data_IF_426364017574
#
_entry.id   IF_426364017574
#
_cell.length_a   1.000
_cell.length_b   1.000
_cell.length_c   1.000
_cell.angle_alpha   90.00
_cell.angle_beta   90.00
_cell.angle_gamma   90.00
#
_symmetry.space_group_name_H-M   'P 1'
#
loop_
_entity.id
_entity.type
_entity.pdbx_description
1 polymer ?
#
# COMPACT_ATOMS: atom_id res chain seq x y z
N UNK A 1 -9.08 -27.98 3.00
CA UNK A 1 -8.93 -27.55 1.98
C UNK A 1 -9.69 -28.43 0.89
N UNK A 2 -9.80 -29.92 0.87
CA UNK A 2 -10.81 -30.77 -0.01
C UNK A 2 -11.94 -29.81 -0.05
N UNK A 3 -12.88 -29.28 0.27
CA UNK A 3 -13.97 -29.02 0.36
C UNK A 3 -13.92 -27.52 -0.49
N UNK A 4 -13.14 -26.62 -0.42
CA UNK A 4 -12.74 -25.64 -1.18
C UNK A 4 -12.67 -25.88 -3.00
N UNK A 5 -11.86 -26.55 -2.81
CA UNK A 5 -11.20 -27.39 -4.41
C UNK A 5 -12.39 -28.05 -4.79
N UNK A 6 -13.44 -28.86 -4.30
CA UNK A 6 -14.93 -28.97 -4.66
C UNK A 6 -15.72 -28.17 -4.75
N UNK A 7 -15.87 -27.69 -4.28
CA UNK A 7 -16.89 -26.39 -5.10
C UNK A 7 -16.44 -25.52 -5.93
N UNK A 8 -14.95 -25.12 -6.29
CA UNK A 8 -13.94 -25.28 -7.40
C UNK A 8 -14.08 -25.40 -8.43
N UNK A 9 -14.15 -26.82 -8.05
CA UNK A 9 -14.54 -27.64 -9.23
C UNK A 9 -16.07 -28.20 -10.44
N UNK A 10 -16.99 -27.96 -9.50
CA UNK A 10 -17.94 -27.29 -9.67
C UNK A 10 -18.16 -26.87 -11.09
N UNK A 11 -17.79 -25.62 -11.30
CA UNK A 11 -17.67 -25.09 -12.49
C UNK A 11 -16.78 -25.40 -13.55
N UNK A 12 -16.23 -26.65 -13.21
CA UNK A 12 -15.22 -26.77 -13.92
C UNK A 12 -15.67 -28.39 -15.05
N UNK A 13 -16.48 -28.94 -14.85
CA UNK A 13 -17.13 -29.85 -15.39
C UNK A 13 -18.12 -29.87 -16.75
N UNK A 14 -17.06 -30.72 -17.35
CA UNK A 14 -17.56 -30.65 -18.68
C UNK A 14 -19.21 -31.01 -18.85
N UNK A 15 -20.00 -30.20 -19.97
CA UNK A 15 -21.02 -30.36 -20.27
C UNK A 15 -21.27 -31.48 -20.94
N UNK A 16 -22.56 -32.54 -20.42
CA UNK A 16 -22.90 -33.54 -20.99
C UNK A 16 -23.26 -33.26 -22.24
N UNK A 17 -23.45 -34.49 -23.65
CA UNK A 17 -23.64 -33.65 -24.81
C UNK A 17 -25.50 -34.02 -24.95
N UNK A 18 -26.01 -34.20 -23.70
CA UNK A 18 -27.23 -34.45 -23.76
C UNK A 18 -28.26 -33.69 -23.56
N UNK A 19 -27.42 -32.68 -22.39
CA UNK A 19 -27.73 -31.95 -21.61
C UNK A 19 -28.14 -30.34 -21.91
N UNK A 20 -29.02 -29.70 -22.26
CA UNK A 20 -29.47 -28.12 -22.40
C UNK A 20 -28.53 -27.42 -21.92
N UNK A 21 -27.83 -25.89 -22.44
CA UNK A 21 -27.31 -25.39 -21.50
C UNK A 21 -28.07 -24.81 -20.25
N UNK A 22 -29.65 -24.28 -20.30
CA UNK A 22 -30.12 -24.15 -19.20
C UNK A 22 -30.03 -25.08 -18.24
N UNK A 23 -30.18 -26.21 -18.66
CA UNK A 23 -30.14 -27.78 -18.04
C UNK A 23 -29.15 -27.62 -16.89
N UNK A 24 -28.16 -27.55 -17.36
CA UNK A 24 -26.45 -27.50 -17.38
C UNK A 24 -26.07 -26.64 -16.08
N UNK A 25 -26.31 -25.43 -16.70
CA UNK A 25 -26.16 -24.12 -15.95
C UNK A 25 -27.38 -24.40 -14.26
N UNK A 26 -28.11 -24.96 -14.20
CA UNK A 26 -29.39 -25.11 -12.96
C UNK A 26 -28.31 -25.98 -12.17
N UNK A 27 -27.66 -27.50 -13.11
CA UNK A 27 -27.43 -28.16 -12.04
C UNK A 27 -25.78 -28.09 -11.22
N UNK A 28 -25.07 -27.00 -12.48
CA UNK A 28 -24.44 -26.44 -11.60
C UNK A 28 -24.71 -25.40 -10.56
N UNK A 29 -25.47 -24.57 -10.89
CA UNK A 29 -26.10 -23.46 -9.25
C UNK A 29 -26.84 -24.62 -8.21
N UNK A 30 -27.19 -25.54 -8.75
CA UNK A 30 -28.28 -26.51 -7.02
C UNK A 30 -26.86 -26.96 -6.47
N UNK A 31 -25.61 -27.60 -7.27
CA UNK A 31 -24.53 -28.55 -6.72
C UNK A 31 -23.74 -27.13 -6.22
N UNK A 32 -23.26 -25.70 -6.39
CA UNK A 32 -23.10 -24.69 -5.62
C UNK A 32 -23.69 -24.82 -4.24
N UNK A 33 -24.71 -24.67 -4.80
CA UNK A 33 -25.68 -24.04 -2.87
C UNK A 33 -25.49 -25.27 -1.82
N UNK A 34 -25.80 -26.31 -2.43
CA UNK A 34 -25.45 -27.48 -1.73
C UNK A 34 -24.00 -27.85 -0.94
N UNK A 35 -23.16 -27.18 -2.08
CA UNK A 35 -21.75 -27.21 -1.36
C UNK A 35 -21.60 -25.84 -0.68
N UNK A 36 -22.09 -24.64 -0.84
CA UNK A 36 -21.57 -23.44 0.04
C UNK A 36 -20.91 -22.76 1.57
N UNK A 37 -22.38 -24.57 2.04
CA UNK A 37 -22.19 -23.99 3.40
C UNK A 37 -20.31 -24.79 3.99
N UNK A 38 -19.82 -25.27 3.28
CA UNK A 38 -18.51 -26.34 3.25
C UNK A 38 -17.64 -25.39 2.68
N UNK A 39 -17.91 -24.62 1.83
CA UNK A 39 -16.61 -23.67 0.76
C UNK A 39 -16.49 -22.30 2.31
N UNK A 40 -17.48 -21.56 2.69
CA UNK A 40 -17.68 -20.71 3.58
C UNK A 40 -17.02 -21.23 4.78
N UNK A 41 -17.41 -22.15 5.34
CA UNK A 41 -16.48 -22.66 6.43
C UNK A 41 -15.19 -22.89 6.04
N UNK A 42 -14.27 -23.93 5.93
CA UNK A 42 -13.02 -23.94 4.78
C UNK A 42 -12.49 -22.26 4.36
N UNK A 43 -12.86 -21.84 3.74
CA UNK A 43 -12.65 -20.26 3.65
C UNK A 43 -12.33 -20.11 4.62
N UNK A 44 -13.55 -19.59 5.74
CA UNK A 44 -13.17 -19.25 6.41
C UNK A 44 -12.24 -19.21 7.99
N UNK A 45 -11.83 -21.13 7.99
CA UNK A 45 -10.87 -21.54 8.42
C UNK A 45 -9.44 -21.24 8.34
N UNK A 46 -9.48 -21.34 6.64
CA UNK A 46 -8.23 -20.94 6.05
C UNK A 46 -7.32 -19.75 5.91
N UNK A 47 -8.52 -18.45 6.27
CA UNK A 47 -8.60 -17.25 6.76
C UNK A 47 -7.92 -16.98 8.12
N UNK A 48 -8.19 -17.59 8.96
CA UNK A 48 -8.06 -17.54 10.31
C UNK A 48 -6.63 -17.90 10.39
N UNK A 49 -6.99 -19.03 10.13
CA UNK A 49 -5.01 -19.54 10.37
C UNK A 49 -3.84 -18.68 9.79
N UNK A 50 -4.29 -17.89 8.56
CA UNK A 50 -3.31 -17.02 7.68
C UNK A 50 -3.37 -15.99 8.86
N UNK A 51 -4.25 -15.50 9.61
CA UNK A 51 -4.19 -14.38 10.52
C UNK A 51 -3.79 -14.59 11.66
N UNK A 52 -3.51 -15.81 12.21
CA UNK A 52 -3.22 -16.11 13.49
C UNK A 52 -1.50 -16.52 13.31
N UNK A 53 -0.96 -16.60 11.72
CA UNK A 53 0.36 -17.33 12.11
C UNK A 53 1.24 -15.90 12.09
N UNK A 54 2.41 -16.16 12.55
CA UNK A 54 3.53 -15.02 12.88
C UNK A 54 4.80 -14.93 11.94
N UNK A 55 5.05 -16.51 11.87
CA UNK A 55 5.83 -16.70 10.90
C UNK A 55 5.96 -16.17 8.95
N UNK A 56 6.69 -15.01 8.76
CA UNK A 56 6.22 -14.88 7.50
C UNK A 56 6.38 -15.72 6.28
N UNK A 57 7.30 -16.52 6.31
CA UNK A 57 7.34 -17.50 5.24
C UNK A 57 6.34 -18.79 5.23
N UNK A 58 5.57 -19.09 6.18
CA UNK A 58 4.71 -19.92 6.63
C UNK A 58 3.22 -19.37 6.35
N UNK A 59 3.13 -18.10 6.70
CA UNK A 59 2.22 -17.04 6.45
C UNK A 59 2.27 -16.90 4.82
N UNK A 60 2.91 -16.60 4.06
CA UNK A 60 3.22 -16.56 2.04
C UNK A 60 2.77 -17.92 1.65
N UNK A 61 3.13 -19.07 2.53
CA UNK A 61 2.53 -20.37 1.76
C UNK A 61 1.40 -20.88 2.30
N UNK A 62 0.54 -20.53 3.37
CA UNK A 62 -0.93 -20.22 3.75
C UNK A 62 -1.76 -19.83 2.50
N UNK A 63 -0.92 -18.23 2.59
CA UNK A 63 -1.38 -17.42 1.37
C UNK A 63 -1.49 -17.84 -0.09
N UNK A 64 -0.71 -18.33 -0.37
CA UNK A 64 -0.19 -19.03 -1.53
C UNK A 64 -1.64 -20.05 -1.96
N UNK A 65 -1.90 -20.91 -0.82
CA UNK A 65 -2.76 -22.39 -0.89
C UNK A 65 -4.25 -21.53 -0.98
N UNK A 66 -4.39 -20.43 0.09
CA UNK A 66 -5.42 -19.60 0.00
C UNK A 66 -6.36 -18.93 -1.48
N UNK A 67 -5.38 -18.77 -2.00
CA UNK A 67 -5.69 -18.17 -3.65
C UNK A 67 -5.74 -18.69 -3.72
N UNK A 68 -5.12 -20.12 -4.35
CA UNK A 68 -5.41 -21.51 -5.42
C UNK A 68 -6.82 -21.83 -5.51
N UNK A 69 -6.40 -21.73 -3.98
CA UNK A 69 -8.36 -22.67 -3.12
C UNK A 69 -9.16 -22.46 -3.46
N UNK A 70 -9.20 -21.03 -3.52
CA UNK A 70 -10.24 -19.87 -2.69
C UNK A 70 -10.10 -18.59 -3.43
N UNK A 71 -9.93 -18.64 -4.98
CA UNK A 71 -9.73 -17.53 -5.78
C UNK A 71 -10.31 -16.48 -6.38
N UNK A 72 -12.09 -16.39 -5.35
CA UNK A 72 -12.99 -15.71 -5.82
C UNK A 72 -13.66 -15.75 -3.91
N UNK A 73 -12.39 -15.19 -3.58
CA UNK A 73 -12.83 -15.00 -1.89
C UNK A 73 -13.22 -13.59 -1.39
N UNK A 74 -14.00 -14.06 -0.58
CA UNK A 74 -14.34 -12.56 0.18
C UNK A 74 -13.56 -11.71 0.92
N UNK A 75 -12.98 -12.08 1.47
CA UNK A 75 -11.38 -12.42 1.73
C UNK A 75 -10.05 -11.72 1.27
N UNK A 76 -10.19 -11.27 -0.06
CA UNK A 76 -9.14 -11.00 -0.83
C UNK A 76 -8.41 -9.45 -0.60
N UNK A 77 -8.91 -9.18 -0.14
CA UNK A 77 -8.53 -7.82 0.08
C UNK A 77 -7.28 -7.68 1.52
N UNK A 78 -7.61 -8.88 2.21
CA UNK A 78 -7.31 -8.81 3.70
C UNK A 78 -6.15 -10.04 3.19
N UNK A 79 -6.62 -11.38 2.61
CA UNK A 79 -5.26 -12.22 2.39
C UNK A 79 -4.22 -11.22 1.37
N UNK A 80 -4.36 -10.45 0.48
CA UNK A 80 -3.34 -9.52 0.04
C UNK A 80 -2.89 -8.50 0.92
N UNK A 81 -3.57 -7.87 1.87
CA UNK A 81 -2.71 -7.34 3.16
C UNK A 81 -1.79 -8.12 3.66
N UNK A 82 -2.32 -9.48 4.19
CA UNK A 82 -1.26 -10.31 4.91
C UNK A 82 -0.39 -11.00 4.16
N UNK A 83 -0.58 -11.13 2.71
CA UNK A 83 0.82 -11.22 1.45
C UNK A 83 1.57 -9.77 1.52
N UNK A 84 1.33 -9.13 1.47
CA UNK A 84 2.23 -7.67 1.23
C UNK A 84 2.85 -7.60 2.52
N UNK A 85 2.38 -7.74 4.01
CA UNK A 85 3.13 -8.05 5.16
C UNK A 85 4.38 -8.59 5.24
N UNK A 86 3.95 -9.70 4.90
CA UNK A 86 5.38 -10.78 4.89
C UNK A 86 5.69 -10.78 3.88
N UNK A 87 5.74 -10.42 2.46
CA UNK A 87 6.53 -10.61 1.72
C UNK A 87 7.49 -8.68 2.19
N UNK A 88 6.60 -8.09 2.74
CA UNK A 88 7.75 -6.92 3.57
C UNK A 88 8.78 -7.42 4.55
N UNK A 89 8.56 -7.94 5.42
CA UNK A 89 9.23 -8.87 6.40
C UNK A 89 10.35 -9.59 5.49
N UNK A 90 9.79 -10.33 4.33
CA UNK A 90 10.94 -10.93 3.89
C UNK A 90 12.14 -10.57 3.05
N UNK A 91 11.58 -9.36 2.69
CA UNK A 91 12.56 -8.52 2.26
C UNK A 91 12.35 -9.16 0.59
N UNK A 92 11.25 -9.75 -0.05
CA UNK A 92 10.94 -10.15 -1.29
C UNK A 92 10.39 -9.41 -2.33
N UNK A 93 11.28 -7.91 -2.23
CA UNK A 93 10.44 -6.71 -3.08
C UNK A 93 10.33 -7.28 -4.34
N UNK A 94 10.41 -8.77 -5.37
CA UNK A 94 9.95 -8.63 -6.57
C UNK A 94 8.96 -9.39 -6.61
N UNK A 95 8.60 -10.49 -5.36
CA UNK A 95 6.93 -11.15 -4.88
C UNK A 95 6.45 -10.14 -4.57
N UNK A 96 6.58 -8.80 -4.05
CA UNK A 96 5.75 -7.99 -3.45
C UNK A 96 5.26 -7.18 -4.20
N UNK A 97 6.17 -6.82 -5.16
CA UNK A 97 5.72 -6.06 -6.57
C UNK A 97 4.53 -6.90 -7.31
N UNK A 98 4.98 -7.57 -7.70
CA UNK A 98 3.72 -8.63 -8.42
C UNK A 98 2.90 -9.41 -7.79
N UNK A 99 2.31 -8.79 -6.79
CA UNK A 99 1.78 -9.04 -5.77
C UNK A 99 0.45 -8.11 -6.11
N UNK A 100 1.40 -6.72 -5.87
CA UNK A 100 0.39 -5.57 -5.71
C UNK A 100 -0.14 -5.14 -6.99
N UNK A 101 0.59 -5.72 -8.03
CA UNK A 101 -0.01 -5.60 -9.61
C UNK A 101 -0.99 -6.58 -9.82
N UNK A 102 -0.84 -7.71 -9.37
CA UNK A 102 -2.17 -8.42 -9.17
C UNK A 102 -3.48 -8.10 -8.20
N UNK A 103 -3.63 -7.60 -7.41
CA UNK A 103 -3.98 -6.98 -6.68
C UNK A 103 -4.50 -5.82 -7.16
N UNK A 104 -4.21 -4.79 -7.78
CA UNK A 104 -4.68 -3.86 -8.67
C UNK A 104 -5.14 -3.89 -10.10
N UNK A 105 -4.83 -5.35 -10.49
CA UNK A 105 -5.72 -5.52 -11.50
C UNK A 105 -7.04 -6.38 -11.34
N UNK A 106 -7.27 -6.68 -9.75
CA UNK A 106 -8.48 -7.05 -9.53
C UNK A 106 -9.37 -5.91 -8.88
N UNK A 107 -8.71 -5.31 -7.95
CA UNK A 107 -9.19 -4.05 -7.67
C UNK A 107 -8.30 -2.94 -7.67
N UNK A 108 -8.76 -1.82 -8.63
CA UNK A 108 -7.52 -0.60 -9.28
C UNK A 108 -7.73 0.39 -7.92
N UNK A 109 -8.63 0.39 -7.41
CA UNK A 109 -8.32 1.54 -6.52
C UNK A 109 -8.29 0.37 -4.86
N UNK A 110 -7.71 -0.76 -4.63
CA UNK A 110 -7.07 -0.85 -3.31
C UNK A 110 -5.71 -0.10 -2.99
N UNK A 111 -6.19 0.69 -2.42
CA UNK A 111 -5.20 1.73 -1.60
C UNK A 111 -3.92 1.34 -1.10
N UNK A 112 -4.02 -0.30 -0.42
CA UNK A 112 -2.44 -0.94 0.37
C UNK A 112 -1.88 -0.94 -0.87
N UNK A 113 -2.05 -1.69 -2.10
CA UNK A 113 -1.14 -2.48 -3.45
C UNK A 113 -0.69 -0.51 -3.86
N UNK A 114 -1.61 0.27 -4.28
CA UNK A 114 -1.29 1.52 -5.02
C UNK A 114 -0.01 2.07 -4.06
N UNK A 115 -0.01 2.05 -3.05
CA UNK A 115 0.69 2.78 -2.10
C UNK A 115 2.33 2.48 -2.06
N UNK A 116 2.45 0.77 -1.81
CA UNK A 116 3.12 -0.01 -2.04
C UNK A 116 3.86 -0.32 -3.05
N UNK A 117 3.30 0.09 -3.95
CA UNK A 117 3.71 -0.06 -6.17
C UNK A 117 4.72 1.13 -5.24
N UNK A 118 3.67 2.51 -5.16
CA UNK A 118 4.35 4.32 -5.38
C UNK A 118 5.78 3.87 -4.75
N UNK A 119 5.40 3.65 -3.16
CA UNK A 119 6.96 3.32 -2.67
C UNK A 119 8.07 2.77 -3.12
N UNK A 120 7.69 1.33 -3.76
CA UNK A 120 8.82 0.65 -4.03
C UNK A 120 9.32 1.47 -5.50
N UNK A 121 8.48 1.82 -6.34
CA UNK A 121 9.08 3.03 -7.09
C UNK A 121 9.30 4.37 -6.80
N UNK A 122 9.27 4.74 -6.05
CA UNK A 122 9.90 5.88 -5.45
C UNK A 122 10.88 5.98 -5.14
N UNK A 123 11.29 4.74 -4.36
CA UNK A 123 12.77 4.39 -3.74
C UNK A 123 13.56 4.13 -4.61
N UNK A 124 13.55 2.73 -5.65
CA UNK A 124 13.71 2.29 -6.53
C UNK A 124 15.08 3.35 -7.62
N UNK A 125 15.47 2.37 -8.21
CA UNK A 125 16.43 2.84 -9.22
C UNK A 125 15.97 2.81 -10.73
N UNK A 126 15.22 2.28 -11.09
CA UNK A 126 14.07 1.77 -12.46
C UNK A 126 14.55 2.85 -13.10
N UNK A 127 14.55 2.58 -14.96
CA UNK A 127 14.11 3.77 -15.31
C UNK A 127 12.57 3.98 -15.39
N UNK A 128 12.49 5.25 -15.68
CA UNK A 128 10.84 5.67 -15.35
C UNK A 128 10.22 5.62 -14.05
N UNK A 129 11.10 4.84 -12.91
CA UNK A 129 10.41 4.58 -11.93
C UNK A 129 9.46 5.91 -10.90
N UNK A 130 10.04 6.48 -11.02
CA UNK A 130 9.53 7.75 -10.71
C UNK A 130 8.36 8.39 -10.87
N UNK A 131 7.98 8.18 -12.46
CA UNK A 131 6.69 8.52 -13.51
C UNK A 131 6.14 7.46 -12.50
N UNK A 132 6.11 6.34 -13.07
CA UNK A 132 5.19 5.59 -12.26
C UNK A 132 4.73 5.56 -11.30
N UNK A 133 5.90 6.05 -10.17
CA UNK A 133 5.28 6.22 -8.28
C UNK A 133 4.32 7.59 -8.44
N UNK A 134 4.70 8.54 -9.47
CA UNK A 134 3.36 9.76 -9.67
C UNK A 134 2.35 9.30 -9.83
N UNK A 135 2.16 8.06 -10.60
CA UNK A 135 0.60 7.73 -11.32
C UNK A 135 0.08 7.26 -10.08
N UNK A 136 0.58 5.90 -9.29
CA UNK A 136 0.29 5.27 -8.24
C UNK A 136 -0.03 6.04 -6.99
N UNK A 137 0.99 6.95 -6.72
CA UNK A 137 0.01 7.83 -5.73
C UNK A 137 -0.87 8.72 -6.00
N UNK A 138 -1.11 9.49 -7.13
CA UNK A 138 -2.17 10.05 -7.60
C UNK A 138 -3.36 9.21 -7.54
N UNK A 139 -3.49 8.15 -7.90
CA UNK A 139 -4.47 6.90 -7.41
C UNK A 139 -4.54 6.73 -6.36
N UNK A 140 -4.27 6.59 -5.44
CA UNK A 140 -3.77 6.57 -3.90
C UNK A 140 -4.58 7.19 -3.34
N UNK A 141 -4.42 8.97 -3.84
CA UNK A 141 -4.70 10.09 -3.14
C UNK A 141 -6.36 10.21 -3.72
N UNK A 142 -6.49 9.87 -4.89
CA UNK A 142 -8.36 9.76 -5.40
C UNK A 142 -8.64 9.03 -4.88
N UNK A 143 -8.42 7.58 -4.54
CA UNK A 143 -9.37 6.63 -4.13
C UNK A 143 -9.37 6.67 -2.34
N UNK A 144 -8.37 7.14 -1.79
CA UNK A 144 -8.18 7.56 -0.32
C UNK A 144 -9.51 8.49 0.08
N UNK A 145 -10.16 9.60 -0.38
CA UNK A 145 -10.78 10.20 -0.70
C UNK A 145 -10.97 11.36 0.71
N UNK A 146 -9.56 11.50 1.18
CA UNK A 146 -9.22 12.17 2.79
C UNK A 146 -10.09 13.19 2.84
N UNK A 147 -10.59 13.97 1.95
CA UNK A 147 -11.70 15.21 2.34
C UNK A 147 -12.61 15.07 2.36
N UNK A 148 -13.28 13.98 2.34
CA UNK A 148 -14.42 13.17 2.99
C UNK A 148 -14.71 13.38 4.52
N UNK A 149 -15.81 14.08 4.92
CA UNK A 149 -16.21 14.17 6.48
C UNK A 149 -15.78 12.46 6.99
N UNK A 150 -16.89 11.32 6.23
CA UNK A 150 -16.33 10.09 6.63
C UNK A 150 -15.62 9.24 6.58
N UNK A 151 -14.16 10.08 5.57
CA UNK A 151 -12.78 9.23 5.66
C UNK A 151 -12.31 9.23 6.90
N UNK A 152 -12.38 7.87 7.33
CA UNK A 152 -11.75 7.23 8.37
C UNK A 152 -10.39 7.60 8.26
N UNK A 153 -9.43 7.18 10.05
CA UNK A 153 -8.28 7.58 10.05
C UNK A 153 -7.15 6.86 9.26
N UNK A 154 -7.70 5.46 8.73
CA UNK A 154 -6.33 5.09 7.89
C UNK A 154 -6.65 5.30 6.41
N UNK A 155 -7.91 5.70 5.93
CA UNK A 155 -7.52 6.86 4.32
C UNK A 155 -6.69 8.05 4.65
N UNK A 156 -6.97 8.49 5.69
CA UNK A 156 -6.60 10.13 5.77
C UNK A 156 -4.65 10.31 5.70
N UNK A 157 -4.55 8.97 6.81
CA UNK A 157 -2.91 8.32 6.56
C UNK A 157 -2.58 7.59 5.28
N UNK A 158 -3.42 7.10 4.11
CA UNK A 158 -3.07 6.59 2.92
C UNK A 158 -2.48 7.96 2.45
N UNK A 159 -3.93 8.96 2.14
CA UNK A 159 -3.42 9.97 1.65
C UNK A 159 -2.32 10.70 1.62
N UNK A 160 -2.29 10.94 3.41
CA UNK A 160 -0.70 11.31 3.56
C UNK A 160 0.77 10.59 2.96
N UNK A 161 0.19 9.99 3.22
CA UNK A 161 1.43 8.54 2.81
C UNK A 161 1.87 8.82 1.01
N UNK A 162 0.96 8.73 0.42
CA UNK A 162 0.99 8.93 -0.95
C UNK A 162 0.66 10.39 -1.34
N UNK A 163 0.73 11.50 -0.85
CA UNK A 163 1.34 12.97 -1.37
C UNK A 163 3.07 13.04 -0.80
N UNK A 164 3.49 12.35 0.32
CA UNK A 164 4.61 12.18 0.80
C UNK A 164 5.83 11.29 -0.46
N UNK A 165 4.83 10.22 -0.87
CA UNK A 165 5.86 9.74 -2.48
C UNK A 165 5.45 10.73 -3.28
N UNK A 166 4.45 11.04 -3.92
CA UNK A 166 4.50 12.23 -5.18
C UNK A 166 5.35 13.46 -4.56
N UNK A 167 5.53 13.93 -3.61
CA UNK A 167 6.32 15.06 -3.47
C UNK A 167 7.85 14.36 -3.24
N UNK A 168 8.47 13.28 -3.05
CA UNK A 168 9.78 12.43 -3.12
C UNK A 168 9.96 11.92 -4.60
N UNK A 169 8.70 11.82 -5.70
CA UNK A 169 8.38 11.91 -6.70
C UNK A 169 9.12 12.97 -7.43
N UNK A 170 8.73 14.03 -7.12
CA UNK A 170 8.62 15.39 -7.61
C UNK A 170 9.95 15.88 -7.15
N UNK A 171 10.49 16.04 -6.52
CA UNK A 171 11.82 16.30 -5.76
C UNK A 171 12.92 15.49 -6.90
N UNK A 172 13.05 13.90 -6.49
CA UNK A 172 13.92 13.75 -7.82
C UNK A 172 13.98 13.86 -9.18
N UNK A 173 12.56 14.40 -9.42
CA UNK A 173 12.13 15.53 -10.77
C UNK A 173 12.98 16.47 -10.64
N UNK A 174 13.76 17.13 -10.15
CA UNK A 174 13.82 18.77 -9.92
C UNK A 174 12.82 19.56 -9.57
N UNK A 175 11.82 19.09 -9.39
CA UNK A 175 10.65 19.62 -9.38
C UNK A 175 9.84 20.20 -8.28
N UNK A 176 10.78 21.09 -7.81
CA UNK A 176 11.07 20.73 -6.28
C UNK A 176 9.70 22.02 -5.48
N UNK A 177 8.75 22.96 -6.65
CA UNK A 177 7.83 23.77 -6.09
C UNK A 177 6.67 22.73 -6.04
N UNK A 178 6.46 21.70 -6.63
CA UNK A 178 5.56 20.66 -6.91
C UNK A 178 5.78 19.63 -5.77
N UNK A 179 7.42 18.97 -5.53
CA UNK A 179 7.25 18.25 -4.03
C UNK A 179 7.20 18.98 -2.86
N UNK A 180 7.43 20.50 -2.58
CA UNK A 180 6.71 21.58 -1.64
C UNK A 180 5.37 21.08 -1.55
N UNK A 181 4.66 21.43 -2.69
CA UNK A 181 2.60 21.69 -2.35
C UNK A 181 2.41 19.88 -1.59
N UNK A 182 2.90 19.12 -2.57
CA UNK A 182 2.32 17.85 -2.35
C UNK A 182 3.09 16.97 -0.70
N UNK A 183 4.12 17.85 -0.46
CA UNK A 183 5.07 17.21 0.68
C UNK A 183 4.02 18.18 1.82
N UNK A 184 3.58 19.82 1.79
CA UNK A 184 2.55 19.92 2.66
C UNK A 184 1.45 19.46 2.92
N UNK A 185 0.85 19.03 2.26
CA UNK A 185 -0.44 18.06 2.28
C UNK A 185 -0.73 16.75 3.06
N UNK A 186 0.68 15.81 2.57
CA UNK A 186 1.62 14.73 3.35
C UNK A 186 1.40 15.49 5.25
N UNK A 187 2.47 16.14 4.90
CA UNK A 187 2.53 16.41 7.04
C UNK A 187 1.21 17.18 7.35
N UNK A 188 0.29 17.33 6.56
CA UNK A 188 -1.06 17.92 7.15
C UNK A 188 -2.20 16.65 7.71
N UNK A 189 -2.16 15.74 6.85
CA UNK A 189 -2.63 14.54 6.73
C UNK A 189 -2.55 13.35 8.00
N UNK A 190 -0.70 13.79 7.88
CA UNK A 190 0.19 12.97 9.05
C UNK A 190 0.01 13.13 10.18
N UNK A 191 0.21 14.46 10.46
CA UNK A 191 0.33 15.39 12.06
C UNK A 191 -0.37 14.52 12.92
N UNK A 192 -0.11 14.07 14.19
CA UNK A 192 -0.81 13.54 15.03
C UNK A 192 -1.75 12.09 14.63
N UNK A 193 -1.19 12.17 13.32
CA UNK A 193 -2.17 10.79 12.94
C UNK A 193 -0.96 9.32 13.46
N UNK A 194 -0.01 9.80 12.33
CA UNK A 194 1.61 8.75 12.09
C UNK A 194 2.57 9.37 12.62
N UNK A 195 3.67 9.63 13.67
CA UNK A 195 4.47 10.20 13.73
C UNK A 195 5.80 9.93 13.03
N UNK A 196 5.83 8.67 12.78
CA UNK A 196 7.03 8.27 11.74
C UNK A 196 6.75 8.52 10.39
N UNK A 197 5.28 8.52 10.04
CA UNK A 197 5.36 8.98 8.56
C UNK A 197 4.71 10.86 8.12
N UNK A 198 4.76 11.30 9.05
CA UNK A 198 5.10 12.78 9.23
C UNK A 198 6.67 13.25 9.37
N UNK A 199 7.15 12.48 10.48
CA UNK A 199 8.62 12.75 10.33
C UNK A 199 9.14 12.61 9.04
N UNK A 200 8.93 11.54 8.23
CA UNK A 200 9.66 11.26 6.89
C UNK A 200 8.99 12.65 5.93
N UNK A 201 7.70 12.90 5.83
CA UNK A 201 7.51 13.66 4.60
C UNK A 201 7.65 14.95 4.95
N UNK A 202 8.05 15.56 6.35
CA UNK A 202 8.65 16.56 7.50
C UNK A 202 9.81 16.81 6.47
N UNK A 203 10.61 15.61 7.11
CA UNK A 203 12.08 16.16 6.62
C UNK A 203 12.04 16.48 4.74
N UNK A 204 11.54 15.50 4.14
CA UNK A 204 11.73 16.01 2.97
C UNK A 204 11.35 17.82 2.49
N UNK A 205 10.39 17.86 3.37
CA UNK A 205 9.94 19.63 2.99
C UNK A 205 10.63 20.56 3.38
N UNK A 206 11.33 19.72 4.78
CA UNK A 206 12.28 20.40 5.00
C UNK A 206 13.82 20.49 4.32
N UNK A 207 14.02 19.60 3.72
CA UNK A 207 14.97 19.70 2.23
C UNK A 207 15.04 20.40 1.24
N UNK A 208 13.67 20.30 0.94
CA UNK A 208 13.21 21.21 -0.62
C UNK A 208 13.33 22.78 0.00
N UNK A 209 12.92 23.02 1.64
CA UNK A 209 12.78 24.15 1.85
C UNK A 209 14.06 24.86 2.29
N UNK A 210 15.16 24.17 2.27
CA UNK A 210 16.61 24.07 2.43
C UNK A 210 17.26 24.51 0.93
N UNK A 211 16.97 24.04 -0.07
CA UNK A 211 17.58 23.99 -1.89
C UNK A 211 17.08 25.38 -2.14
N UNK A 212 15.94 25.64 -1.62
CA UNK A 212 15.42 26.93 -2.68
C UNK A 212 16.05 27.98 -1.61
N UNK A 213 16.56 27.96 -0.63
CA UNK A 213 17.17 28.80 0.42
C UNK A 213 16.07 29.67 1.34
N UNK A 214 15.07 28.48 1.60
CA UNK A 214 13.98 29.13 2.68
C UNK A 214 14.09 28.71 3.72
N UNK A 215 15.04 29.17 4.27
CA UNK A 215 15.59 28.34 6.23
C UNK A 215 14.99 28.71 7.19
N UNK A 216 14.16 29.44 6.70
CA UNK A 216 13.36 30.01 8.05
C UNK A 216 12.63 28.63 8.62
N UNK A 217 11.86 28.64 7.10
CA UNK A 217 10.32 27.33 7.06
C UNK A 217 11.56 25.98 7.08
N UNK A 218 12.62 25.70 6.39
CA UNK A 218 13.49 24.43 6.56
C UNK A 218 13.86 24.17 8.03
N UNK A 219 13.81 25.43 9.15
CA UNK A 219 14.47 25.10 10.49
C UNK A 219 13.20 24.84 11.37
N UNK A 220 12.08 25.16 10.99
CA UNK A 220 10.76 25.43 11.16
C UNK A 220 10.65 23.78 11.46
N UNK A 221 10.32 23.21 10.44
CA UNK A 221 9.92 21.92 10.04
C UNK A 221 10.91 20.78 10.61
N UNK A 222 12.53 21.12 10.03
CA UNK A 222 13.34 19.80 11.33
C UNK A 222 13.35 19.98 12.52
N UNK A 223 13.26 21.16 13.18
CA UNK A 223 13.04 21.71 14.59
C UNK A 223 11.78 20.46 15.43
N UNK A 224 10.90 20.31 14.58
CA UNK A 224 9.60 19.89 14.78
C UNK A 224 9.64 18.17 15.13
N UNK A 225 10.69 17.72 13.60
CA UNK A 225 10.74 16.37 14.20
C UNK A 225 12.33 15.66 14.40
N UNK A 226 12.93 16.39 14.87
CA UNK A 226 14.60 16.12 15.59
C UNK A 226 14.50 15.27 16.26
N UNK A 227 13.23 15.54 17.43
CA UNK A 227 12.70 14.76 18.22
C UNK A 227 12.19 13.41 18.33
N UNK A 228 11.48 13.13 17.38
CA UNK A 228 10.78 12.47 16.86
C UNK A 228 11.87 10.72 16.52
N UNK A 229 11.87 10.09 17.26
CA UNK A 229 12.89 8.70 17.34
C UNK A 229 12.38 7.62 15.72
N UNK A 230 13.11 7.64 15.21
CA UNK A 230 13.10 7.29 13.97
C UNK A 230 14.13 7.23 12.78
N UNK A 231 13.87 6.07 11.39
CA UNK A 231 14.97 6.31 10.55
C UNK A 231 15.14 8.04 10.01
N UNK A 232 14.90 8.77 9.55
CA UNK A 232 14.75 10.12 9.67
C UNK A 232 15.51 11.03 10.66
N UNK A 233 15.55 10.65 12.45
CA UNK A 233 15.82 11.62 13.52
C UNK A 233 17.09 12.33 13.12
N UNK A 234 18.53 11.36 13.25
CA UNK A 234 19.48 12.20 12.99
C UNK A 234 19.62 12.63 11.65
N UNK A 235 19.10 11.92 10.55
CA UNK A 235 19.42 13.17 8.86
C UNK A 235 18.56 14.47 9.35
N UNK A 236 17.63 14.60 9.80
CA UNK A 236 17.23 15.35 10.32
C UNK A 236 17.92 16.69 11.41
N UNK A 237 18.80 15.92 12.35
CA UNK A 237 19.20 16.80 13.26
C UNK A 237 20.47 17.31 12.41
N UNK A 238 21.20 16.09 11.80
CA UNK A 238 22.47 16.86 10.69
C UNK A 238 22.11 17.82 9.52
N UNK A 239 21.08 17.86 8.98
CA UNK A 239 19.85 18.95 8.30
C UNK A 239 20.07 20.20 9.04
N UNK A 240 19.07 20.38 10.22
CA UNK A 240 18.97 20.78 10.75
C UNK A 240 19.76 22.03 11.49
N UNK A 241 21.33 21.13 11.42
CA UNK A 241 22.59 21.90 11.60
C UNK A 241 23.38 22.53 10.72
N UNK A 242 23.07 22.10 9.45
CA UNK A 242 23.38 23.37 8.44
C UNK A 242 22.23 24.04 8.26
N UNK A 243 21.49 24.20 7.88
CA UNK A 243 20.46 24.98 7.88
C UNK A 243 20.73 26.46 8.80
N UNK A 244 21.01 25.70 10.25
CA UNK A 244 21.16 27.01 11.01
C UNK A 244 22.64 27.53 10.92
N UNK A 245 23.30 26.71 10.74
CA UNK A 245 25.40 27.47 10.19
C UNK A 245 24.50 28.41 8.62
N UNK A 246 24.08 27.80 7.79
CA UNK A 246 23.82 29.06 6.20
C UNK A 246 23.21 30.52 6.93
N UNK A 247 21.90 29.95 7.76
CA UNK A 247 21.69 31.35 8.33
C UNK A 247 22.43 32.10 9.25
N UNK A 248 23.21 31.80 9.99
CA UNK A 248 24.29 32.67 10.45
C UNK A 248 25.37 33.20 9.86
N UNK A 249 25.57 32.56 8.68
CA UNK A 249 26.40 32.91 7.85
C UNK A 249 25.59 33.88 6.54
N UNK A 250 24.71 34.06 6.47
CA UNK A 250 23.78 34.94 5.73
C UNK A 250 23.46 36.46 6.94
N UNK A 251 23.65 36.25 7.61
CA UNK A 251 23.63 37.56 8.39
C UNK A 251 24.76 38.55 8.61
#
# INVERSE_FOLDING_TARGET
MQGGEAFDSIEKQPKPAEVSDEQFASGIASAKEENKGSYEFFESAAFNAIAAETDAKTRMDYVDQFTTVFPKSKFDEQIASYAMLSLSQLKDNRRLNSYAEKALTANPDNLPALLLVANSYVDGSEPGGTAKALTYAQRAIVAAKADDPAADKSRKISAGVAHSVAGRAYAKQEKTALSITELKSATSLLKGQDDQQFAVAAYYLGWDYAKLNRLTEARSVLNEIAAISGPVQQPAKDLLTKVNTARAAGK
#
